data_IF_927085292664
#
_entry.id   IF_927085292664
#
_cell.length_a   1.000
_cell.length_b   1.000
_cell.length_c   1.000
_cell.angle_alpha   90.00
_cell.angle_beta   90.00
_cell.angle_gamma   90.00
#
_symmetry.space_group_name_H-M   'P 1'
#
loop_
_entity.id
_entity.type
_entity.pdbx_description
1 polymer ?
#
# COMPACT_ATOMS: atom_id res chain seq x y z
N UNK A 1 -13.31 -27.62 -12.26
CA UNK A 1 -14.54 -27.95 -11.58
C UNK A 1 -15.66 -27.08 -11.66
N UNK A 2 -16.80 -27.33 -11.52
CA UNK A 2 -18.07 -27.04 -11.28
C UNK A 2 -18.18 -26.87 -9.34
N UNK A 3 -18.49 -25.81 -8.72
CA UNK A 3 -18.94 -26.09 -8.06
C UNK A 3 -20.04 -25.03 -7.28
N UNK A 4 -21.06 -25.39 -6.36
CA UNK A 4 -22.10 -24.88 -5.91
C UNK A 4 -21.61 -23.59 -5.34
N UNK A 5 -22.20 -22.35 -5.16
CA UNK A 5 -21.95 -21.34 -4.82
C UNK A 5 -22.01 -21.07 -3.02
N UNK A 6 -22.74 -21.80 -2.66
CA UNK A 6 -22.68 -22.47 -0.53
C UNK A 6 -20.89 -22.70 -0.38
N UNK A 7 -20.72 -23.49 -1.00
CA UNK A 7 -19.60 -24.35 -0.94
C UNK A 7 -18.38 -23.00 -1.08
N UNK A 8 -18.88 -22.64 -3.01
CA UNK A 8 -17.99 -21.31 -2.68
C UNK A 8 -17.91 -19.76 -1.71
N UNK A 9 -19.14 -19.81 -1.00
CA UNK A 9 -18.75 -18.86 0.08
C UNK A 9 -18.28 -20.03 1.51
N UNK A 10 -18.76 -20.92 2.09
CA UNK A 10 -17.99 -21.92 2.65
C UNK A 10 -16.55 -21.55 2.41
N UNK A 11 -15.77 -22.09 1.59
CA UNK A 11 -14.46 -21.63 1.11
C UNK A 11 -13.86 -20.43 1.48
N UNK A 12 -14.59 -18.99 1.37
CA UNK A 12 -14.70 -17.69 1.46
C UNK A 12 -14.26 -17.62 3.07
N UNK A 13 -15.48 -17.44 3.30
CA UNK A 13 -15.84 -17.62 5.50
C UNK A 13 -14.62 -18.51 6.00
N UNK A 14 -14.00 -19.77 5.62
CA UNK A 14 -12.99 -20.92 6.27
C UNK A 14 -11.67 -20.22 5.73
N UNK A 15 -11.36 -20.13 4.78
CA UNK A 15 -9.95 -19.83 4.16
C UNK A 15 -9.92 -18.53 4.79
N UNK A 16 -10.73 -17.37 4.48
CA UNK A 16 -10.62 -16.08 4.54
C UNK A 16 -9.80 -15.14 3.32
N UNK A 17 -10.78 -16.20 1.46
CA UNK A 17 -10.34 -15.67 0.95
C UNK A 17 -11.91 -14.68 0.29
N UNK A 18 -11.39 -13.83 -0.94
CA UNK A 18 -12.85 -13.26 -1.90
C UNK A 18 -12.41 -13.63 -2.82
N UNK A 19 -12.98 -14.75 -3.15
CA UNK A 19 -12.97 -15.21 -4.65
C UNK A 19 -14.68 -14.38 -4.61
N UNK A 20 -14.67 -13.86 -5.84
CA UNK A 20 -15.86 -14.03 -6.39
C UNK A 20 -16.54 -14.39 -7.11
N UNK A 21 -17.96 -14.36 -7.61
CA UNK A 21 -18.78 -15.20 -8.40
C UNK A 21 -20.20 -14.38 -8.39
N UNK A 22 -21.18 -15.01 -9.32
CA UNK A 22 -22.11 -14.66 -9.24
C UNK A 22 -23.69 -15.00 -8.43
N UNK A 23 -23.71 -14.61 -7.64
CA UNK A 23 -25.02 -15.49 -6.46
C UNK A 23 -26.26 -15.84 -7.25
N UNK A 24 -26.38 -15.34 -8.87
CA UNK A 24 -27.78 -15.93 -9.30
C UNK A 24 -27.39 -17.38 -10.21
N UNK A 25 -25.94 -17.77 -10.49
CA UNK A 25 -25.98 -18.85 -10.87
C UNK A 25 -25.62 -19.56 -9.63
N UNK A 26 -26.05 -21.30 -9.90
CA UNK A 26 -26.20 -22.66 -8.85
C UNK A 26 -24.69 -22.75 -8.56
N UNK A 27 -23.77 -22.67 -9.76
CA UNK A 27 -22.19 -23.29 -10.02
C UNK A 27 -21.57 -22.10 -10.02
N UNK A 28 -20.42 -22.51 -9.63
CA UNK A 28 -19.43 -21.21 -9.84
C UNK A 28 -18.34 -22.27 -10.76
N UNK A 29 -17.54 -21.80 -11.87
CA UNK A 29 -16.59 -22.63 -12.35
C UNK A 29 -15.24 -22.06 -11.57
N UNK A 30 -14.92 -22.60 -10.40
CA UNK A 30 -13.63 -22.52 -9.61
C UNK A 30 -12.37 -22.30 -10.34
N UNK A 31 -11.54 -22.60 -11.59
CA UNK A 31 -10.18 -22.98 -12.11
C UNK A 31 -10.84 -21.22 -12.57
N UNK A 32 -11.53 -20.55 -13.39
CA UNK A 32 -12.04 -19.64 -13.77
C UNK A 32 -12.35 -18.41 -12.76
N UNK A 33 -13.26 -18.79 -11.58
CA UNK A 33 -13.31 -17.92 -10.71
C UNK A 33 -11.51 -17.61 -9.69
N UNK A 34 -10.75 -18.75 -10.02
CA UNK A 34 -9.17 -18.23 -9.49
C UNK A 34 -8.54 -17.91 -10.38
N UNK A 35 -8.48 -18.55 -10.97
CA UNK A 35 -7.57 -17.20 -12.22
C UNK A 35 -7.87 -15.56 -12.30
N UNK A 36 -9.32 -15.45 -11.94
CA UNK A 36 -9.65 -14.39 -12.38
C UNK A 36 -9.48 -13.38 -10.72
N UNK A 37 -9.42 -14.11 -9.27
CA UNK A 37 -9.22 -13.79 -8.07
C UNK A 37 -8.14 -13.37 -8.26
N UNK A 38 -7.03 -14.00 -8.89
CA UNK A 38 -5.34 -14.18 -8.39
C UNK A 38 -4.95 -13.36 -9.56
N UNK A 39 -5.47 -12.80 -10.50
CA UNK A 39 -5.26 -11.37 -11.47
C UNK A 39 -5.78 -9.93 -11.00
N UNK A 40 -6.87 -10.28 -10.35
CA UNK A 40 -7.25 -8.98 -9.09
C UNK A 40 -6.37 -8.69 -8.34
N UNK A 41 -5.90 -9.94 -7.37
CA UNK A 41 -5.09 -9.65 -6.46
C UNK A 41 -3.45 -9.05 -6.76
N UNK A 42 -3.07 -9.61 -7.54
CA UNK A 42 -1.96 -9.19 -8.66
C UNK A 42 -2.18 -7.32 -8.80
N UNK A 43 -3.36 -6.93 -9.47
CA UNK A 43 -3.21 -5.68 -9.79
C UNK A 43 -3.54 -4.72 -8.79
N UNK A 44 -4.40 -5.33 -7.60
CA UNK A 44 -4.45 -4.66 -6.53
C UNK A 44 -3.11 -4.38 -5.68
N UNK A 45 -2.59 -5.66 -5.62
CA UNK A 45 -1.03 -5.42 -4.98
C UNK A 45 0.11 -4.22 -5.99
N UNK A 46 -0.75 -4.37 -6.96
CA UNK A 46 0.47 -3.48 -8.07
C UNK A 46 0.32 -2.16 -7.65
N UNK A 47 -1.08 -1.73 -7.75
CA UNK A 47 -1.84 -0.41 -7.80
C UNK A 47 -1.41 0.30 -5.92
N UNK A 48 -1.38 -0.62 -5.49
CA UNK A 48 -0.76 -0.31 -3.80
C UNK A 48 0.48 -0.29 -3.72
N UNK A 49 1.20 -0.60 -4.17
CA UNK A 49 2.53 -0.82 -4.56
C UNK A 49 3.30 0.53 -4.78
N UNK A 50 2.64 0.68 -5.69
CA UNK A 50 2.95 1.81 -6.64
C UNK A 50 2.66 3.15 -5.41
N UNK A 51 0.97 3.14 -5.31
CA UNK A 51 0.80 4.74 -4.55
C UNK A 51 1.73 4.67 -3.23
N UNK A 52 2.20 3.60 -2.73
CA UNK A 52 3.14 3.72 -1.41
C UNK A 52 4.44 3.74 -1.53
N UNK A 53 4.48 3.48 -3.15
CA UNK A 53 5.84 3.65 -3.28
C UNK A 53 5.89 5.08 -3.76
N UNK A 54 5.16 5.83 -4.42
CA UNK A 54 5.15 6.95 -4.62
C UNK A 54 5.39 8.49 -3.69
N UNK A 55 4.10 7.77 -2.50
CA UNK A 55 4.78 8.89 -1.15
C UNK A 55 5.71 8.77 -0.45
N UNK A 56 6.18 7.21 -0.36
CA UNK A 56 8.01 7.08 -0.03
C UNK A 56 8.02 7.91 -0.61
N UNK A 57 8.56 7.93 -1.91
CA UNK A 57 9.48 8.69 -2.88
C UNK A 57 9.68 10.00 -2.86
N UNK A 58 8.50 10.54 -2.51
CA UNK A 58 8.24 12.26 -2.49
C UNK A 58 8.66 11.94 -1.05
N UNK A 59 8.69 11.48 -0.17
CA UNK A 59 8.68 11.76 1.49
C UNK A 59 10.61 11.71 1.82
N UNK A 60 11.37 10.76 0.77
CA UNK A 60 12.47 11.13 0.99
C UNK A 60 12.96 11.61 0.28
N UNK A 61 12.39 12.52 -1.07
CA UNK A 61 12.95 13.66 -1.79
C UNK A 61 12.63 14.87 -0.64
N UNK A 62 11.75 15.02 0.13
CA UNK A 62 11.47 15.98 0.99
C UNK A 62 12.93 16.12 2.53
N UNK A 63 13.31 15.11 2.67
CA UNK A 63 14.20 14.85 3.97
C UNK A 63 16.12 14.73 3.16
N UNK A 64 15.91 14.49 1.87
CA UNK A 64 16.98 14.98 0.81
C UNK A 64 17.32 16.49 1.02
N UNK A 65 16.38 17.10 0.06
CA UNK A 65 16.36 18.52 0.78
C UNK A 65 16.30 19.05 1.77
N UNK A 66 15.88 18.38 2.95
CA UNK A 66 16.48 18.96 4.42
C UNK A 66 17.88 19.08 4.45
N UNK A 67 18.71 17.50 4.11
CA UNK A 67 19.73 17.06 4.06
C UNK A 67 20.84 17.97 3.51
N UNK A 68 20.49 18.12 2.26
CA UNK A 68 21.27 19.17 1.19
C UNK A 68 20.69 20.59 1.76
N UNK A 69 20.25 21.19 2.79
CA UNK A 69 20.00 22.29 3.37
C UNK A 69 19.24 23.36 2.17
N UNK A 70 18.99 22.73 0.95
CA UNK A 70 17.24 23.53 0.58
C UNK A 70 16.01 24.08 1.68
N UNK A 71 16.19 22.90 2.54
CA UNK A 71 14.69 23.34 3.16
C UNK A 71 15.41 22.81 4.44
N UNK A 72 14.63 23.78 5.20
CA UNK A 72 14.73 24.22 6.45
C UNK A 72 13.91 22.74 6.87
N UNK A 73 14.18 21.70 8.84
CA UNK A 73 13.21 20.91 8.91
C UNK A 73 11.57 21.17 9.08
N UNK A 74 11.83 22.30 9.71
CA UNK A 74 10.25 23.09 9.77
C UNK A 74 9.80 22.96 8.15
N UNK A 75 10.43 23.72 7.02
CA UNK A 75 9.41 23.48 6.12
C UNK A 75 9.32 22.04 5.45
N UNK A 76 10.39 21.37 5.79
CA UNK A 76 10.10 19.36 5.36
C UNK A 76 8.75 18.87 6.01
N UNK A 77 8.97 19.63 7.54
CA UNK A 77 7.70 19.13 8.01
C UNK A 77 6.36 19.00 7.52
N UNK A 78 6.02 20.47 7.34
CA UNK A 78 5.04 20.91 6.39
C UNK A 78 5.01 20.40 5.25
N UNK A 79 5.99 19.92 4.62
CA UNK A 79 5.86 19.45 3.30
C UNK A 79 5.60 18.56 3.83
N UNK A 80 5.40 17.52 4.12
CA UNK A 80 5.92 16.06 4.95
C UNK A 80 4.72 15.80 5.51
N UNK A 81 3.22 17.30 5.96
CA UNK A 81 2.39 16.75 6.51
C UNK A 81 2.13 16.39 7.81
N UNK A 82 3.15 16.86 8.39
CA UNK A 82 3.70 15.99 9.82
C UNK A 82 4.44 17.00 10.84
N UNK A 83 4.29 16.67 12.09
CA UNK A 83 4.70 17.89 13.17
C UNK A 83 6.31 17.54 13.14
N UNK A 84 7.20 18.89 13.45
CA UNK A 84 8.22 18.28 13.02
C UNK A 84 9.24 17.52 14.20
N UNK A 85 8.55 17.24 15.41
CA UNK A 85 9.54 16.18 16.01
C UNK A 85 8.94 15.13 15.36
N UNK A 86 8.07 14.36 14.64
CA UNK A 86 7.95 13.55 13.84
C UNK A 86 8.59 13.52 12.93
N UNK A 87 8.48 14.10 11.76
CA UNK A 87 9.54 14.43 10.82
C UNK A 87 10.79 13.91 10.98
N UNK A 88 11.48 14.66 12.12
CA UNK A 88 12.98 14.61 12.54
C UNK A 88 13.05 13.37 12.93
N UNK A 89 12.20 12.36 13.97
CA UNK A 89 12.54 11.00 14.10
C UNK A 89 12.67 10.21 12.53
N UNK A 90 11.66 10.39 12.12
CA UNK A 90 11.23 9.63 10.53
C UNK A 90 12.56 9.84 9.61
N UNK A 91 13.05 11.17 9.37
CA UNK A 91 14.46 11.25 8.90
C UNK A 91 15.47 10.43 9.57
N UNK A 92 15.88 10.49 10.80
CA UNK A 92 16.91 9.98 11.45
C UNK A 92 16.20 8.30 11.56
N UNK A 93 15.19 8.00 11.35
CA UNK A 93 15.00 6.54 11.83
C UNK A 93 15.32 5.66 10.24
N UNK A 94 15.24 7.12 9.11
CA UNK A 94 15.23 6.82 7.53
C UNK A 94 16.94 6.63 6.79
N UNK A 95 17.76 7.02 7.84
CA UNK A 95 19.73 7.39 7.98
C UNK A 95 19.89 8.99 7.00
N UNK A 96 18.58 9.43 7.46
CA UNK A 96 19.06 10.93 6.71
C UNK A 96 19.67 11.81 7.86
N UNK A 97 20.68 12.83 7.65
CA UNK A 97 21.05 13.78 8.74
C UNK A 97 20.25 15.00 8.69
N UNK A 98 20.05 15.65 9.58
CA UNK A 98 19.42 17.11 10.05
C UNK A 98 20.34 17.97 10.43
N UNK A 99 20.86 18.91 9.02
CA UNK A 99 21.50 20.39 9.67
C UNK A 99 21.66 20.53 10.75
N UNK A 100 22.60 21.08 11.47
CA UNK A 100 22.48 22.13 12.52
C UNK A 100 22.42 23.12 12.06
N UNK A 101 21.59 23.64 12.57
CA UNK A 101 20.82 25.30 12.60
C UNK A 101 22.07 26.34 12.90
N UNK A 102 22.92 26.60 11.36
CA UNK A 102 24.45 27.84 11.85
C UNK A 102 23.57 28.91 12.04
#
# INVERSE_FOLDING_TARGET
TRVDVETVAAINLFVGTDIKYDEKEEVVNMCKAWDDHKKRGIQEGMQRGMQQGMQQGRLFEIYLSVQEGDYSAKRGAEKAEMSLDEFEKAMSKAGYKIPELV
#
